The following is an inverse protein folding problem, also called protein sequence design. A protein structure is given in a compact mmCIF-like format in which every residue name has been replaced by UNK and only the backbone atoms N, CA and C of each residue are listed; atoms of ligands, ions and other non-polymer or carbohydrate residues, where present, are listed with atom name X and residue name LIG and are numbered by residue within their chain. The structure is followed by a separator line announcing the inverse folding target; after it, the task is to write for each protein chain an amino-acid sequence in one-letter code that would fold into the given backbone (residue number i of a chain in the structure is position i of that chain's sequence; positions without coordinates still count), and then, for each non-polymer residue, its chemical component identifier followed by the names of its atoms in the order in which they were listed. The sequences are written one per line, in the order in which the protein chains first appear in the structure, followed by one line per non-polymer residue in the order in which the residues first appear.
data_IF_726580143421
#
_entry.id   IF_726580143421
#
_cell.length_a   1.000
_cell.length_b   1.000
_cell.length_c   1.000
_cell.angle_alpha   90.00
_cell.angle_beta   90.00
_cell.angle_gamma   90.00
#
_symmetry.space_group_name_H-M   'P 1'
#
loop_
_entity.id
_entity.type
_entity.pdbx_description
1 polymer ?
#
# COMPACT_ATOMS: atom_id res chain seq x y z
N UNK A 1 -1.91 7.66 14.58
CA UNK A 1 -2.34 8.49 15.52
C UNK A 1 -2.45 10.25 14.73
N UNK A 2 -0.86 10.99 14.36
CA UNK A 2 -1.26 12.20 14.41
C UNK A 2 -2.01 12.80 13.04
N UNK A 3 -1.78 11.55 11.83
CA UNK A 3 -2.21 12.27 11.07
C UNK A 3 -3.85 12.61 11.40
N UNK A 4 -4.62 11.43 11.43
CA UNK A 4 -6.16 11.56 11.74
C UNK A 4 -6.28 13.10 12.85
N UNK A 5 -5.47 13.02 13.77
CA UNK A 5 -5.88 14.16 14.80
C UNK A 5 -5.73 15.39 13.98
N UNK A 6 -4.64 15.59 13.19
CA UNK A 6 -5.04 16.81 12.60
C UNK A 6 -5.53 17.24 11.41
N UNK A 7 -5.80 15.85 10.82
CA UNK A 7 -7.29 16.23 9.80
C UNK A 7 -8.66 16.49 10.65
N UNK A 8 -8.53 15.77 11.85
CA UNK A 8 -9.95 15.26 12.55
C UNK A 8 -10.71 14.92 11.95
N UNK A 9 -10.12 13.90 10.70
CA UNK A 9 -11.03 12.90 10.56
C UNK A 9 -10.33 11.45 9.79
N UNK A 10 -10.76 10.66 10.05
CA UNK A 10 -9.91 8.93 9.81
C UNK A 10 -10.30 7.78 10.94
N UNK A 11 -9.15 6.67 10.80
CA UNK A 11 -9.20 5.98 11.53
C UNK A 11 -8.02 5.14 12.32
N UNK A 12 -7.98 5.49 13.37
CA UNK A 12 -6.72 5.53 14.02
C UNK A 12 -6.38 3.95 14.75
N UNK A 13 -7.57 3.57 15.16
CA UNK A 13 -7.51 2.12 15.31
C UNK A 13 -6.95 1.33 14.93
N UNK A 14 -7.55 0.71 13.77
CA UNK A 14 -6.87 -0.72 12.83
C UNK A 14 -5.60 0.05 12.34
N UNK A 15 -5.62 1.31 11.79
CA UNK A 15 -4.30 1.70 11.84
C UNK A 15 -2.99 1.42 12.48
N UNK A 16 -3.34 1.93 14.29
CA UNK A 16 -2.22 1.41 14.67
C UNK A 16 -2.13 0.27 14.97
N UNK A 17 -3.24 -0.65 14.88
CA UNK A 17 -3.45 -2.34 15.75
C UNK A 17 -2.77 -3.13 14.44
N UNK A 18 -2.43 -2.63 13.18
CA UNK A 18 -1.65 -2.90 11.93
C UNK A 18 -0.37 -2.06 11.70
N UNK A 19 0.27 -1.41 13.00
CA UNK A 19 1.59 -1.54 12.93
C UNK A 19 2.68 -2.07 12.63
N UNK A 20 2.91 -2.91 13.46
CA UNK A 20 3.89 -4.08 13.45
C UNK A 20 3.48 -5.02 12.27
N UNK A 21 2.15 -5.91 12.01
CA UNK A 21 2.19 -5.82 10.80
C UNK A 21 2.66 -5.29 9.55
N UNK A 22 2.55 -4.55 9.42
CA UNK A 22 2.75 -3.44 7.61
C UNK A 22 4.83 -3.48 7.95
N UNK A 23 4.90 -2.75 8.91
CA UNK A 23 6.39 -2.27 9.18
C UNK A 23 7.31 -4.23 8.89
N UNK A 24 6.91 -4.96 9.49
CA UNK A 24 7.38 -6.65 9.39
C UNK A 24 7.23 -6.85 7.67
N UNK A 25 5.88 -6.82 7.45
CA UNK A 25 5.97 -6.88 5.85
C UNK A 25 6.98 -6.24 5.06
N UNK A 26 6.85 -4.57 5.22
CA UNK A 26 7.90 -3.93 4.40
C UNK A 26 9.49 -4.38 4.32
N UNK A 27 9.51 -4.13 6.15
CA UNK A 27 11.32 -4.64 6.75
C UNK A 27 11.65 -6.03 5.65
N UNK A 28 10.50 -7.55 5.99
CA UNK A 28 11.29 -8.43 6.46
C UNK A 28 10.90 -9.14 4.94
N UNK A 29 9.81 -8.74 4.45
CA UNK A 29 9.03 -9.91 3.66
C UNK A 29 8.44 -9.64 2.14
N UNK A 30 8.47 -8.35 2.31
CA UNK A 30 8.19 -7.87 0.71
C UNK A 30 9.24 -7.31 0.22
N UNK A 31 9.50 -8.25 -1.29
CA UNK A 31 10.92 -8.13 -1.80
C UNK A 31 10.24 -7.37 -3.15
N UNK A 32 10.93 -5.91 -2.84
CA UNK A 32 10.39 -4.58 -4.09
C UNK A 32 11.88 -3.73 -3.89
N UNK A 33 12.07 -2.56 -4.59
CA UNK A 33 12.86 -1.46 -4.69
C UNK A 33 12.10 -0.17 -4.14
N UNK A 34 13.09 0.54 -3.19
CA UNK A 34 12.10 1.76 -2.78
C UNK A 34 12.36 2.90 -3.48
N UNK A 35 13.64 2.56 -4.40
CA UNK A 35 13.97 3.57 -5.55
C UNK A 35 13.78 3.57 -6.36
N UNK A 36 13.20 2.05 -6.85
CA UNK A 36 12.55 1.58 -8.09
C UNK A 36 10.76 0.73 -8.10
N UNK A 37 10.09 1.60 -7.53
CA UNK A 37 8.72 1.65 -7.24
C UNK A 37 7.96 1.22 -8.57
N UNK A 38 8.33 1.12 -10.07
CA UNK A 38 7.95 0.59 -11.06
C UNK A 38 8.71 -0.81 -11.59
N UNK A 39 9.33 -1.20 -10.66
CA UNK A 39 9.85 -2.22 -10.40
C UNK A 39 8.81 -3.61 -11.38
N UNK A 40 8.84 -4.17 -12.55
CA UNK A 40 7.70 -5.09 -13.01
C UNK A 40 7.59 -6.69 -11.72
N UNK A 41 8.84 -7.01 -11.29
CA UNK A 41 8.41 -8.13 -10.53
C UNK A 41 8.88 -8.30 -9.40
N UNK A 42 8.67 -6.55 -8.64
CA UNK A 42 8.09 -6.52 -7.43
C UNK A 42 7.43 -7.05 -6.64
N UNK A 43 6.93 -7.67 -5.28
CA UNK A 43 5.64 -8.08 -4.67
C UNK A 43 5.02 -6.96 -4.68
N UNK A 44 3.34 -7.48 -4.19
CA UNK A 44 2.37 -6.32 -4.40
C UNK A 44 1.89 -6.45 -3.25
N UNK A 45 1.91 -5.43 -2.43
CA UNK A 45 0.53 -5.14 -1.30
C UNK A 45 -0.83 -4.50 -1.21
N UNK A 46 -2.09 -5.50 -1.39
CA UNK A 46 -3.10 -4.40 -1.49
C UNK A 46 -3.52 -4.44 -0.57
N UNK A 47 -4.12 -3.09 0.34
CA UNK A 47 -4.80 -2.70 1.26
C UNK A 47 -6.16 -2.84 1.27
N UNK A 48 -6.72 -4.18 1.41
CA UNK A 48 -8.55 -4.23 1.25
C UNK A 48 -9.02 -3.36 2.49
N UNK A 49 -8.90 -3.02 3.58
CA UNK A 49 -9.03 -2.29 4.28
C UNK A 49 -8.67 -0.74 4.03
N UNK A 50 -9.28 -0.06 2.85
CA UNK A 50 -8.76 1.58 2.60
C UNK A 50 -8.76 2.26 3.63
N UNK A 51 -9.28 2.45 4.87
CA UNK A 51 -10.06 2.48 5.81
C UNK A 51 -8.40 2.84 6.58
N UNK A 52 -7.69 2.10 6.65
CA UNK A 52 -6.75 2.23 7.60
C UNK A 52 -5.57 2.62 6.30
N UNK A 53 -5.64 3.41 5.69
CA UNK A 53 -4.59 4.42 5.05
C UNK A 53 -3.54 5.64 5.48
N UNK A 54 -3.98 5.65 6.83
CA UNK A 54 -2.88 6.39 7.84
C UNK A 54 -1.33 5.26 7.75
N UNK A 55 -2.20 4.07 8.29
CA UNK A 55 -1.15 3.01 8.37
C UNK A 55 0.25 3.00 6.90
N UNK A 56 -0.90 2.65 5.92
CA UNK A 56 -0.06 3.05 4.57
C UNK A 56 1.14 4.16 4.12
N UNK A 57 0.00 5.08 4.60
CA UNK A 57 1.06 6.10 3.85
C UNK A 57 2.30 6.18 4.91
N UNK A 58 1.84 5.90 6.65
CA UNK A 58 3.31 6.12 7.19
C UNK A 58 4.18 4.75 6.91
N UNK A 59 4.04 3.77 6.16
CA UNK A 59 4.70 2.92 6.13
C UNK A 59 5.70 3.24 5.08
N UNK A 60 5.29 3.68 3.90
CA UNK A 60 5.39 4.51 2.69
C UNK A 60 6.05 5.51 3.18
N UNK A 61 5.94 6.63 3.92
CA UNK A 61 7.16 7.21 4.17
C UNK A 61 8.39 6.93 4.71
N UNK A 62 8.05 5.94 5.53
CA UNK A 62 9.41 5.26 6.08
C UNK A 62 10.64 4.58 4.99
N UNK A 63 9.82 4.73 3.53
CA UNK A 63 10.55 4.42 2.70
C UNK A 63 10.59 5.43 1.34
N UNK A 64 10.61 6.49 1.85
CA UNK A 64 10.65 7.48 1.15
C UNK A 64 9.72 8.04 -0.19
N UNK A 65 8.52 7.31 -0.19
CA UNK A 65 7.12 7.59 -1.36
C UNK A 65 6.60 8.56 -0.49
N UNK A 66 6.61 9.35 0.83
CA UNK A 66 5.62 10.38 1.18
C UNK A 66 6.38 11.09 2.23
N UNK A 67 6.49 12.81 2.29
CA UNK A 67 7.11 13.19 3.33
C UNK A 67 6.02 13.58 4.88
N UNK A 68 6.96 14.13 5.65
CA UNK A 68 5.79 14.52 6.55
C UNK A 68 5.01 15.67 6.30
N UNK A 69 5.80 16.37 5.70
CA UNK A 69 4.86 17.51 5.42
C UNK A 69 3.30 16.78 4.78
N UNK A 70 3.28 15.61 3.54
CA UNK A 70 2.50 15.54 2.47
C UNK A 70 1.32 14.53 3.70
N UNK A 71 1.91 13.94 4.55
CA UNK A 71 1.51 13.38 5.72
C UNK A 71 0.45 14.05 6.37
N UNK A 72 1.24 15.53 7.09
CA UNK A 72 0.71 16.41 7.56
C UNK A 72 -0.56 16.82 7.15
N UNK A 73 -0.87 16.67 5.82
CA UNK A 73 -1.96 16.90 5.10
C UNK A 73 -3.15 15.96 4.40
N UNK A 74 -3.03 14.66 5.69
CA UNK A 74 -3.90 13.74 5.06
C UNK A 74 -5.74 14.56 5.20
N UNK A 75 -6.24 13.33 4.08
CA UNK A 75 -7.21 14.05 3.75
C UNK A 75 -7.54 15.64 3.65
N UNK A 76 -6.93 16.47 3.47
CA UNK A 76 -6.79 17.61 2.50
C UNK A 76 -6.98 17.71 1.22
N UNK A 77 -7.82 18.73 0.60
CA UNK A 77 -7.88 19.05 -1.28
C UNK A 77 -6.60 18.84 -1.57
N UNK A 78 -6.20 18.46 -2.42
CA UNK A 78 -4.87 17.79 -3.44
C UNK A 78 -4.07 17.64 -2.64
N UNK A 79 -3.97 16.95 -1.06
CA UNK A 79 -3.47 16.52 -0.81
C UNK A 79 -2.88 15.01 -1.77
N UNK A 80 -2.02 14.07 -1.79
CA UNK A 80 -1.85 12.81 -1.94
C UNK A 80 -2.11 11.59 -1.27
N UNK A 81 -2.26 12.31 0.01
CA UNK A 81 -2.75 11.17 1.14
C UNK A 81 -4.41 11.27 1.28
N UNK A 82 -5.34 10.72 0.80
CA UNK A 82 -6.69 10.60 0.26
C UNK A 82 -7.25 9.74 1.69
N UNK A 83 -8.13 10.15 2.07
CA UNK A 83 -9.07 9.31 3.33
C UNK A 83 -8.60 7.82 3.36
N UNK A 84 -9.00 7.73 1.40
CA UNK A 84 -8.54 6.04 1.61
C UNK A 84 -7.42 5.87 0.31
N UNK A 85 -7.01 4.98 -0.02
CA UNK A 85 -5.94 4.94 -0.67
C UNK A 85 -6.42 5.30 -2.68
N UNK A 86 -5.98 5.61 -3.07
CA UNK A 86 -6.31 5.91 -4.53
C UNK A 86 -5.10 5.08 -5.27
N UNK A 87 -5.21 4.65 -6.04
CA UNK A 87 -3.66 3.90 -7.03
C UNK A 87 -2.50 5.01 -7.94
N UNK A 88 -1.83 4.54 -7.38
CA UNK A 88 -0.76 5.54 -7.41
C UNK A 88 1.00 4.91 -7.79
N UNK A 89 0.87 3.88 -8.56
CA UNK A 89 2.46 3.10 -8.50
C UNK A 89 3.51 3.55 -8.01
N UNK A 90 3.70 4.79 -8.63
CA UNK A 90 4.83 5.81 -8.23
C UNK A 90 5.35 6.29 -6.62
N UNK A 91 3.56 5.85 -5.95
CA UNK A 91 3.90 6.09 -4.50
C UNK A 91 4.03 4.87 -3.85
N UNK A 92 3.80 3.95 -4.72
CA UNK A 92 3.41 2.60 -4.11
C UNK A 92 2.63 2.33 -3.59
N UNK A 93 1.36 2.84 -3.94
CA UNK A 93 -0.10 2.31 -3.83
C UNK A 93 -0.44 1.90 -5.07
N UNK A 94 -0.66 -0.20 -4.51
CA UNK A 94 -1.16 -0.85 -5.36
C UNK A 94 -2.61 -1.08 -6.17
N UNK A 95 -3.85 -0.65 -5.48
CA UNK A 95 -4.93 -0.36 -5.40
C UNK A 95 -5.85 0.97 -4.86
N UNK A 96 -6.85 1.49 -5.78
CA UNK A 96 -8.07 2.26 -5.19
C UNK A 96 -8.70 1.25 -3.75
N UNK A 97 -8.36 1.54 -2.77
CA UNK A 97 -9.62 1.05 -1.86
C UNK A 97 -10.49 1.80 -1.17
N UNK A 98 -11.10 1.66 0.23
CA UNK A 98 -12.19 1.66 0.25
C UNK A 98 -13.86 1.19 0.73
N UNK A 99 -14.24 0.59 -0.32
CA UNK A 99 -15.39 -0.74 -0.28
C UNK A 99 -14.40 -1.86 -0.20
N UNK A 100 -14.88 -2.11 1.01
CA UNK A 100 -14.32 -3.73 1.66
C UNK A 100 -14.89 -4.71 0.70
N UNK A 101 -13.78 -5.86 0.52
CA UNK A 101 -13.70 -6.61 -0.09
C UNK A 101 -13.29 -6.46 -1.33
N UNK A 102 -13.15 -5.20 -2.19
CA UNK A 102 -12.43 -4.65 -3.57
C UNK A 102 -11.00 -5.01 -3.83
N UNK A 103 -10.14 -4.53 -2.39
CA UNK A 103 -8.78 -5.10 -2.25
C UNK A 103 -8.03 -6.02 -2.34
N UNK A 104 -8.86 -6.96 -1.69
CA UNK A 104 -9.04 -8.36 -1.68
C UNK A 104 -9.21 -9.36 -3.07
N UNK A 105 -9.93 -9.08 -3.78
CA UNK A 105 -10.09 -9.08 -5.20
C UNK A 105 -9.68 -8.84 -5.97
N UNK A 106 -8.90 -7.87 -5.75
CA UNK A 106 -7.79 -7.06 -6.86
C UNK A 106 -6.51 -7.89 -6.90
N UNK A 107 -5.98 -8.28 -5.23
CA UNK A 107 -5.01 -9.09 -4.96
C UNK A 107 -5.33 -10.89 -5.61
N UNK A 108 -6.50 -11.36 -5.59
CA UNK A 108 -6.69 -12.22 -6.44
C UNK A 108 -6.48 -12.19 -7.87
N UNK A 109 -7.00 -11.49 -8.01
CA UNK A 109 -6.68 -10.98 -10.03
C UNK A 109 -4.92 -10.88 -10.25
N UNK A 110 -4.42 -10.29 -9.58
CA UNK A 110 -3.11 -9.90 -9.20
C UNK A 110 -2.29 -11.09 -9.24
N UNK A 111 -2.75 -11.77 -8.78
CA UNK A 111 -1.88 -13.36 -7.95
C UNK A 111 -2.15 -14.77 -9.42
N UNK A 112 -3.15 -14.49 -9.95
CA UNK A 112 -3.69 -15.11 -11.06
C UNK A 112 -2.65 -14.57 -12.62
N UNK A 113 -2.60 -12.93 -12.30
CA UNK A 113 -2.04 -12.97 -13.64
C UNK A 113 -0.17 -13.22 -13.27
N UNK A 114 0.15 -13.37 -12.07
CA UNK A 114 1.45 -13.77 -11.66
C UNK A 114 2.02 -14.96 -12.19
N UNK A 115 1.06 -16.09 -11.66
CA UNK A 115 0.85 -17.47 -12.10
C UNK A 115 1.19 -17.99 -13.29
N UNK A 116 -0.07 -16.89 -14.42
CA UNK A 116 -0.04 -17.00 -16.05
C UNK A 116 1.18 -16.49 -16.18
N UNK A 117 2.49 -15.19 -15.63
CA UNK A 117 3.25 -14.80 -16.24
C UNK A 117 4.39 -15.53 -16.14
N UNK A 118 4.18 -16.27 -15.04
CA UNK A 118 5.31 -17.33 -14.21
C UNK A 118 5.53 -18.30 -15.26
N UNK A 119 4.11 -19.42 -15.28
CA UNK A 119 4.26 -20.30 -16.62
C UNK A 119 4.62 -20.18 -17.92
N UNK A 120 4.27 -18.67 -18.30
CA UNK A 120 4.26 -18.33 -19.56
C UNK A 120 5.67 -18.01 -19.73
N UNK A 121 6.57 -17.34 -18.84
CA UNK A 121 7.86 -16.81 -19.34
C UNK A 121 8.85 -17.42 -18.17
N UNK A 122 8.41 -18.67 -17.09
CA UNK A 122 9.55 -19.03 -16.80
C UNK A 122 9.92 -18.22 -14.72
N UNK A 123 10.52 -18.98 -14.59
CA UNK A 123 10.58 -18.91 -12.75
C UNK A 123 11.29 -17.11 -12.49
N UNK A 124 12.09 -16.73 -13.64
CA UNK A 124 12.58 -15.09 -13.17
C UNK A 124 11.62 -14.15 -13.05
N UNK A 125 10.30 -14.42 -13.72
CA UNK A 125 9.11 -13.74 -13.41
C UNK A 125 8.10 -13.90 -11.73
N UNK A 126 8.68 -14.92 -11.65
CA UNK A 126 8.32 -15.39 -9.79
C UNK A 126 7.70 -14.08 -8.76
N UNK A 127 7.05 -13.56 -8.48
CA UNK A 127 6.66 -12.50 -7.17
C UNK A 127 5.17 -13.05 -6.42
N UNK A 128 5.31 -12.39 -5.44
CA UNK A 128 4.69 -12.65 -4.08
C UNK A 128 3.37 -11.63 -4.47
N UNK A 129 2.04 -11.94 -3.68
CA UNK A 129 1.02 -11.02 -3.71
C UNK A 129 0.19 -10.84 -2.55
N UNK A 130 0.28 -9.68 -1.53
CA UNK A 130 0.03 -9.50 -0.25
C UNK A 130 -1.54 -8.96 0.08
N UNK A 131 -2.04 -8.95 1.28
CA UNK A 131 -3.22 -8.05 1.35
C UNK A 131 -3.51 -8.19 2.82
#
# INVERSE_FOLDING_TARGET
AAMVEKAKSGHPGGAMGGADFINILYSEYLNYDPSDRNWVNRDRFFLDPGHMSPMLYAQLALTGAYTLEELSNFRQWGSPTPGHPEVDFDRGVENTSGPLGQGHTMAVGAAIAEKFLKERFGEWMSHDIYT
#
